data_IF_536482347433
#
_entry.id   IF_536482347433
#
_cell.length_a   1.000
_cell.length_b   1.000
_cell.length_c   1.000
_cell.angle_alpha   90.00
_cell.angle_beta   90.00
_cell.angle_gamma   90.00
#
_symmetry.space_group_name_H-M   'P 1'
#
loop_
_entity.id
_entity.type
_entity.pdbx_description
1 polymer ?
#
# COMPACT_ATOMS: atom_id res chain seq x y z
N UNK A 1 -41.98 -10.00 -21.76
CA UNK A 1 -41.35 -8.67 -21.67
C UNK A 1 -40.61 -8.55 -20.53
N UNK A 2 -39.42 -8.82 -20.12
CA UNK A 2 -38.87 -8.92 -18.36
C UNK A 2 -38.69 -7.44 -18.18
N UNK A 3 -39.17 -6.75 -17.68
CA UNK A 3 -38.27 -5.06 -16.91
C UNK A 3 -37.17 -5.42 -15.66
N UNK A 4 -36.37 -5.14 -16.19
CA UNK A 4 -35.15 -5.15 -15.51
C UNK A 4 -35.14 -3.81 -14.48
N UNK A 5 -36.19 -4.01 -12.94
CA UNK A 5 -36.34 -3.05 -12.25
C UNK A 5 -34.53 -2.59 -11.93
N UNK A 6 -34.16 -1.16 -12.46
CA UNK A 6 -33.05 -0.32 -12.10
C UNK A 6 -33.34 0.30 -10.87
N UNK A 7 -34.10 0.26 -9.71
CA UNK A 7 -34.46 0.76 -8.83
C UNK A 7 -34.12 -0.37 -7.61
N UNK A 8 -34.04 -1.18 -7.61
CA UNK A 8 -33.29 -2.54 -6.93
C UNK A 8 -32.03 -2.39 -7.03
N UNK A 9 -31.58 -2.33 -8.41
CA UNK A 9 -29.75 -2.43 -8.48
C UNK A 9 -29.32 -1.31 -8.10
N UNK A 10 -29.87 0.02 -7.42
CA UNK A 10 -29.44 0.90 -6.96
C UNK A 10 -29.33 0.98 -5.14
N UNK A 11 -30.06 0.31 -4.72
CA UNK A 11 -30.04 0.21 -3.29
C UNK A 11 -28.77 -0.09 -2.54
N UNK A 12 -27.65 -0.53 -3.41
CA UNK A 12 -26.51 -0.36 -3.24
C UNK A 12 -26.09 0.20 -2.03
N UNK A 13 -26.33 0.38 -0.24
CA UNK A 13 -25.54 1.12 0.26
C UNK A 13 -23.62 0.92 -0.18
N UNK A 14 -23.48 2.03 0.07
CA UNK A 14 -21.59 2.23 -0.11
C UNK A 14 -21.13 1.28 0.69
N UNK A 15 -20.14 0.21 0.12
CA UNK A 15 -19.49 -0.28 1.10
C UNK A 15 -18.48 -0.27 1.62
N UNK A 16 -18.92 -0.39 3.26
CA UNK A 16 -18.33 0.41 3.99
C UNK A 16 -16.29 -0.56 4.19
N UNK A 17 -15.60 0.24 3.72
CA UNK A 17 -14.36 0.09 3.52
C UNK A 17 -13.68 0.19 5.03
N UNK A 18 -12.77 -0.60 5.52
CA UNK A 18 -12.08 -0.22 6.11
C UNK A 18 -10.55 -0.65 5.96
N UNK A 19 -9.72 0.14 6.62
CA UNK A 19 -8.32 0.16 6.39
C UNK A 19 -7.76 0.10 7.65
N UNK A 20 -6.67 -0.53 7.83
CA UNK A 20 -5.98 -1.39 8.94
C UNK A 20 -4.48 -1.28 8.77
N UNK A 21 -3.43 -0.96 9.75
CA UNK A 21 -2.38 -0.93 9.44
C UNK A 21 -1.88 -2.27 10.32
N UNK A 22 -1.27 -2.94 9.32
CA UNK A 22 -0.62 -4.25 9.90
C UNK A 22 0.82 -4.47 9.90
N UNK A 23 1.09 -3.55 9.47
CA UNK A 23 2.57 -3.33 9.49
C UNK A 23 3.40 -2.90 8.78
N UNK A 24 4.89 -2.75 8.35
CA UNK A 24 5.57 -2.05 7.79
C UNK A 24 7.37 -2.59 7.48
N UNK A 25 7.61 -2.14 6.34
CA UNK A 25 9.07 -2.06 5.72
C UNK A 25 9.29 -1.12 5.11
N UNK A 26 11.27 -1.06 5.31
CA UNK A 26 11.42 -0.39 4.07
C UNK A 26 12.33 -0.99 3.29
N UNK A 27 12.45 0.20 2.38
CA UNK A 27 13.46 -0.36 1.29
C UNK A 27 14.51 0.92 0.76
N UNK A 28 15.82 0.66 0.88
CA UNK A 28 16.76 1.58 1.14
C UNK A 28 17.30 1.84 0.01
N UNK A 29 18.18 2.66 -0.63
CA UNK A 29 18.84 2.97 -1.87
C UNK A 29 19.98 1.95 -2.61
N UNK A 30 20.00 0.78 -1.76
CA UNK A 30 20.79 -0.55 -2.49
C UNK A 30 19.29 -1.23 -3.08
N UNK A 31 18.15 -1.04 -2.57
CA UNK A 31 17.12 -2.26 -3.25
C UNK A 31 17.29 -3.24 -1.86
N UNK A 32 18.09 -2.91 -0.73
CA UNK A 32 17.77 -3.54 0.27
C UNK A 32 15.94 -3.18 1.58
N UNK A 33 15.99 -4.85 1.50
CA UNK A 33 14.66 -5.06 2.51
C UNK A 33 15.09 -4.81 3.97
N UNK A 34 14.45 -3.94 4.82
CA UNK A 34 14.19 -3.85 6.49
C UNK A 34 13.26 -3.71 6.84
N UNK A 35 12.92 -4.48 7.94
CA UNK A 35 11.89 -4.72 9.05
C UNK A 35 11.39 -3.54 10.00
N UNK A 36 11.70 -2.51 8.90
CA UNK A 36 11.81 -1.32 10.34
C UNK A 36 11.17 -0.33 9.42
N UNK A 37 11.17 1.09 9.82
CA UNK A 37 10.51 2.66 9.77
C UNK A 37 11.91 3.53 9.30
N UNK A 38 12.72 2.77 9.14
CA UNK A 38 13.86 3.68 8.48
C UNK A 38 14.28 4.47 7.53
N UNK A 39 12.98 4.43 6.55
CA UNK A 39 12.68 5.27 5.41
C UNK A 39 11.68 5.86 5.44
N UNK A 40 10.78 6.01 6.70
CA UNK A 40 9.64 6.68 6.89
C UNK A 40 10.05 8.42 7.28
N UNK A 41 9.47 8.96 6.16
CA UNK A 41 10.05 10.63 6.30
C UNK A 41 8.76 11.33 7.10
N UNK A 42 9.23 12.24 7.57
CA UNK A 42 8.50 13.16 7.92
C UNK A 42 7.96 14.89 7.12
N UNK A 43 7.06 14.97 7.18
CA UNK A 43 6.49 16.30 6.63
C UNK A 43 7.22 17.44 7.95
N UNK A 44 7.93 18.40 6.82
CA UNK A 44 8.87 19.25 7.07
C UNK A 44 8.50 20.82 6.43
N UNK A 45 6.92 21.47 6.66
CA UNK A 45 7.36 22.61 6.37
C UNK A 45 8.37 23.52 5.61
N UNK A 46 8.07 24.32 4.73
CA UNK A 46 9.05 25.29 4.68
C UNK A 46 8.34 26.68 5.89
N UNK A 47 9.25 27.05 5.56
CA UNK A 47 9.58 28.17 6.88
C UNK A 47 8.17 29.42 6.63
N UNK A 48 8.43 29.46 5.05
CA UNK A 48 7.36 30.31 4.47
C UNK A 48 6.47 29.27 3.49
N UNK A 49 5.42 29.04 3.86
CA UNK A 49 4.38 28.27 3.10
C UNK A 49 3.94 28.44 1.74
N UNK A 50 4.08 30.34 1.60
CA UNK A 50 3.64 31.08 0.49
C UNK A 50 4.28 31.53 -0.67
N UNK A 51 5.82 31.22 -0.02
CA UNK A 51 6.84 32.13 -1.07
C UNK A 51 7.82 30.44 -1.07
N UNK A 52 6.89 29.39 -1.75
CA UNK A 52 8.02 28.38 -2.00
C UNK A 52 8.40 28.20 -3.37
N UNK A 53 9.63 28.43 -4.06
CA UNK A 53 9.92 28.04 -5.13
C UNK A 53 11.21 27.04 -5.18
N UNK A 54 10.76 25.86 -4.90
CA UNK A 54 11.90 24.66 -5.15
C UNK A 54 11.92 24.76 -6.77
N UNK A 55 13.51 24.48 -6.88
CA UNK A 55 14.11 23.94 -8.27
C UNK A 55 13.91 22.65 -8.25
N UNK A 56 13.34 22.09 -8.92
CA UNK A 56 13.18 20.77 -9.15
C UNK A 56 13.78 20.10 -10.38
N UNK A 57 14.35 21.02 -10.76
CA UNK A 57 15.95 20.16 -11.94
C UNK A 57 16.98 20.07 -11.26
N UNK A 58 17.06 20.62 -10.22
CA UNK A 58 18.12 20.63 -9.53
C UNK A 58 18.67 19.18 -9.39
N UNK A 59 20.33 18.67 -9.27
CA UNK A 59 21.10 17.50 -9.63
C UNK A 59 20.48 16.53 -10.40
N UNK A 60 19.66 16.56 -11.46
CA UNK A 60 18.69 15.90 -12.55
C UNK A 60 20.05 15.02 -13.00
N UNK A 61 21.24 15.16 -13.47
CA UNK A 61 22.04 14.46 -13.88
C UNK A 61 22.66 13.46 -13.23
N UNK A 62 22.83 13.50 -11.76
CA UNK A 62 23.24 12.86 -10.91
C UNK A 62 22.28 11.95 -10.07
N UNK A 63 20.97 12.26 -10.53
CA UNK A 63 19.51 11.25 -9.95
C UNK A 63 19.81 9.84 -10.56
N UNK A 64 19.63 8.93 -8.96
CA UNK A 64 19.55 7.38 -9.44
C UNK A 64 18.24 7.12 -9.72
N UNK A 65 18.09 6.25 -10.62
CA UNK A 65 16.83 6.02 -11.00
C UNK A 65 16.91 4.38 -10.86
N UNK A 66 16.09 4.09 -10.20
CA UNK A 66 15.51 2.68 -9.96
C UNK A 66 15.43 1.90 -10.66
N UNK A 67 15.91 0.76 -11.35
CA UNK A 67 15.83 -0.31 -12.73
C UNK A 67 14.31 -0.92 -12.24
N UNK A 68 14.44 -1.15 -13.64
CA UNK A 68 12.76 -1.36 -14.01
C UNK A 68 12.70 -3.43 -13.74
N UNK A 69 13.53 -3.45 -12.95
CA UNK A 69 13.55 -5.10 -12.48
C UNK A 69 11.98 -4.84 -12.18
N UNK A 70 11.78 -6.25 -11.52
CA UNK A 70 10.29 -6.55 -11.28
C UNK A 70 10.13 -6.97 -9.76
N UNK A 71 11.16 -6.38 -8.55
CA UNK A 71 11.17 -6.69 -7.33
C UNK A 71 9.99 -6.71 -6.66
N UNK A 72 9.02 -6.29 -7.25
CA UNK A 72 7.36 -6.16 -6.49
C UNK A 72 6.81 -7.12 -5.25
N UNK A 73 6.77 -8.27 -5.55
CA UNK A 73 5.91 -9.14 -4.77
C UNK A 73 6.65 -9.69 -3.54
N UNK A 74 8.29 -9.70 -4.06
CA UNK A 74 9.05 -10.17 -2.85
C UNK A 74 9.19 -9.92 -1.67
N UNK A 75 9.10 -8.38 -1.32
CA UNK A 75 9.08 -7.85 -0.25
C UNK A 75 8.16 -7.96 0.32
N UNK A 76 7.19 -8.22 -0.35
CA UNK A 76 5.65 -8.07 0.50
C UNK A 76 5.40 -9.70 1.23
N UNK A 77 5.81 -10.60 0.14
CA UNK A 77 5.22 -12.27 0.39
C UNK A 77 6.44 -12.49 1.57
N UNK A 78 7.67 -11.94 1.49
CA UNK A 78 8.91 -11.96 2.62
C UNK A 78 8.50 -11.16 3.95
N UNK A 79 7.39 -9.95 4.32
CA UNK A 79 6.96 -9.42 4.87
C UNK A 79 5.91 -10.35 5.78
N UNK A 80 5.17 -10.64 4.69
CA UNK A 80 3.90 -11.65 5.26
C UNK A 80 4.18 -12.81 5.72
N UNK A 81 5.56 -13.72 4.99
CA UNK A 81 6.20 -14.43 6.03
C UNK A 81 6.60 -14.38 7.19
N UNK A 82 7.07 -13.37 7.87
CA UNK A 82 7.82 -13.01 9.02
C UNK A 82 6.54 -12.59 9.97
N UNK A 83 5.48 -12.21 9.08
CA UNK A 83 4.49 -11.47 9.95
C UNK A 83 3.07 -12.50 10.27
N UNK A 84 3.19 -14.10 9.63
CA UNK A 84 2.09 -14.63 9.52
C UNK A 84 1.16 -15.22 10.88
N UNK A 85 1.88 -15.11 12.20
CA UNK A 85 0.78 -14.94 13.27
C UNK A 85 0.19 -14.07 13.66
N UNK A 86 0.42 -12.79 12.89
CA UNK A 86 0.26 -11.37 13.43
C UNK A 86 -1.07 -11.21 12.46
N UNK A 87 -1.18 -11.90 11.03
CA UNK A 87 -2.03 -11.86 10.27
C UNK A 87 -3.69 -13.11 10.15
N UNK A 88 -2.73 -14.36 11.20
CA UNK A 88 -3.82 -15.19 11.29
C UNK A 88 -4.78 -15.01 12.43
N UNK A 89 -6.19 -15.56 12.13
CA UNK A 89 -7.41 -14.97 12.65
C UNK A 89 -7.25 -15.92 13.61
N UNK A 90 -7.76 -16.04 15.09
CA UNK A 90 -7.76 -17.34 16.04
C UNK A 90 -8.83 -17.96 15.67
N UNK A 91 -8.49 -19.50 15.59
CA UNK A 91 -9.13 -20.69 14.71
C UNK A 91 -10.97 -20.28 15.29
N UNK A 92 -11.41 -19.89 16.12
CA UNK A 92 -12.44 -19.85 16.75
C UNK A 92 -13.50 -19.11 16.06
N UNK A 93 -13.23 -18.57 15.25
CA UNK A 93 -14.53 -17.47 14.15
C UNK A 93 -14.70 -18.69 13.04
N UNK A 94 -15.46 -19.87 13.04
CA UNK A 94 -16.07 -20.33 11.84
C UNK A 94 -15.90 -20.01 10.44
N UNK A 95 -15.97 -21.35 9.69
CA UNK A 95 -16.00 -21.29 8.65
C UNK A 95 -16.61 -21.05 6.73
N UNK A 96 -16.36 -19.35 7.01
CA UNK A 96 -16.05 -18.90 5.61
C UNK A 96 -15.36 -18.88 4.87
N UNK A 97 -14.74 -19.78 3.59
CA UNK A 97 -13.45 -19.62 3.40
C UNK A 97 -13.35 -18.35 2.72
N UNK A 98 -12.36 -17.72 3.83
CA UNK A 98 -11.71 -15.98 4.03
C UNK A 98 -10.57 -16.31 2.32
N UNK A 99 -11.11 -16.34 1.34
CA UNK A 99 -10.08 -16.19 0.27
C UNK A 99 -9.08 -14.42 0.30
N UNK A 100 -8.04 -14.37 1.22
CA UNK A 100 -6.82 -13.30 1.29
C UNK A 100 -6.25 -13.48 -0.19
N UNK A 101 -6.63 -11.85 -0.62
CA UNK A 101 -5.85 -11.55 -1.80
C UNK A 101 -4.61 -10.18 -1.12
N UNK A 102 -3.26 -11.00 -1.73
CA UNK A 102 -2.16 -9.87 -0.87
C UNK A 102 -1.76 -9.14 -2.52
N UNK A 103 -2.19 -7.79 -2.57
CA UNK A 103 -1.98 -7.09 -3.33
C UNK A 103 -1.13 -5.53 -3.24
N UNK A 104 -0.51 -5.21 -3.99
CA UNK A 104 0.31 -3.56 -4.35
C UNK A 104 -0.58 -2.73 -4.23
N UNK A 105 -0.74 -1.83 -4.37
CA UNK A 105 -1.96 -0.89 -3.70
C UNK A 105 -2.05 0.07 -5.40
N UNK A 106 -0.89 0.23 -5.97
CA UNK A 106 -0.86 0.45 -7.47
C UNK A 106 -1.33 -0.41 -8.56
N UNK A 107 -2.55 -1.73 -7.98
CA UNK A 107 -2.48 -2.75 -8.94
C UNK A 107 -3.88 -2.78 -8.42
N UNK A 108 -4.65 -2.05 -7.93
CA UNK A 108 -6.30 -1.49 -7.14
C UNK A 108 -6.84 -0.35 -7.66
N UNK A 109 -5.85 0.40 -7.84
CA UNK A 109 -5.97 1.61 -7.92
C UNK A 109 -6.56 2.02 -10.06
#
# INVERSE_FOLDING_TARGET
MFKIDFANIFCHTVPTLSTKLIGYFSIDGDSQYHADLSQLKYYIPPSDPDNVNFDLNINYMSTRHKPTSYIKLDNILRWIADNFHRIEKPLSAQEERCTHFYLIRGNIN
#
